data_IF_976717776518
#
_entry.id   IF_976717776518
#
_cell.length_a   1.000
_cell.length_b   1.000
_cell.length_c   1.000
_cell.angle_alpha   90.00
_cell.angle_beta   90.00
_cell.angle_gamma   90.00
#
_symmetry.space_group_name_H-M   'P 1'
#
loop_
_entity.id
_entity.type
_entity.pdbx_description
1 polymer ?
#
# COMPACT_ATOMS: atom_id res chain seq x y z
N UNK A 1 -12.12 11.55 6.81
CA UNK A 1 -13.22 12.43 5.91
C UNK A 1 -11.49 12.90 5.58
N UNK A 2 -10.94 12.85 4.30
CA UNK A 2 -9.41 13.32 4.29
C UNK A 2 -9.53 14.80 4.10
N UNK A 3 -8.58 15.19 4.80
CA UNK A 3 -8.42 16.68 4.66
C UNK A 3 -7.79 17.03 3.41
N UNK A 4 -8.37 18.62 3.40
CA UNK A 4 -8.32 18.89 2.08
C UNK A 4 -7.68 20.56 2.10
N UNK A 5 -6.44 20.70 1.87
CA UNK A 5 -6.12 22.20 2.02
C UNK A 5 -5.66 22.85 -0.09
N UNK A 6 -5.07 24.23 0.53
CA UNK A 6 -4.89 24.70 -1.29
C UNK A 6 -3.18 24.73 -1.40
N UNK A 7 -2.83 24.70 -2.18
CA UNK A 7 -1.30 24.41 -2.31
C UNK A 7 -0.54 25.42 -1.56
N UNK A 8 -1.02 27.06 -1.76
CA UNK A 8 -0.85 27.90 -0.68
C UNK A 8 -0.11 27.97 0.57
N UNK A 9 -1.15 27.05 1.20
CA UNK A 9 -0.53 26.36 2.88
C UNK A 9 0.72 25.48 2.97
N UNK A 10 1.18 24.61 1.76
CA UNK A 10 2.87 24.12 1.95
C UNK A 10 3.81 25.07 2.03
N UNK A 11 3.66 26.75 1.93
CA UNK A 11 4.55 27.07 1.70
C UNK A 11 4.83 27.20 3.62
N UNK A 12 4.33 26.99 4.50
CA UNK A 12 4.84 26.66 5.53
C UNK A 12 5.20 25.08 5.73
N UNK A 13 6.74 24.71 5.81
CA UNK A 13 7.26 23.25 5.74
C UNK A 13 6.99 22.38 7.06
N UNK A 14 6.85 23.70 8.46
CA UNK A 14 7.17 22.92 9.40
C UNK A 14 5.60 22.40 10.04
N UNK A 15 4.73 23.26 9.78
CA UNK A 15 3.11 22.65 9.66
C UNK A 15 3.10 21.74 9.26
N UNK A 16 3.38 21.65 7.96
CA UNK A 16 2.64 20.70 6.89
C UNK A 16 3.33 19.21 7.12
N UNK A 17 5.00 19.51 7.82
CA UNK A 17 5.62 18.49 8.00
C UNK A 17 4.75 17.46 9.56
N UNK A 18 4.49 18.40 9.93
CA UNK A 18 3.59 17.61 11.48
C UNK A 18 2.27 17.19 11.23
N UNK A 19 1.70 18.06 10.12
CA UNK A 19 0.02 18.02 9.88
C UNK A 19 0.22 16.40 8.72
N UNK A 20 1.14 16.02 8.17
CA UNK A 20 1.37 15.20 7.16
C UNK A 20 2.06 13.97 8.07
N UNK A 21 2.51 13.86 9.28
CA UNK A 21 2.93 12.72 10.15
C UNK A 21 1.87 12.26 11.15
N UNK A 22 0.96 13.44 11.62
CA UNK A 22 -0.15 13.32 12.51
C UNK A 22 -1.36 12.86 11.63
N UNK A 23 -1.78 12.49 10.09
CA UNK A 23 -2.25 11.92 9.71
C UNK A 23 -3.10 10.81 9.40
N UNK A 24 -4.05 10.46 9.95
CA UNK A 24 -4.13 9.22 9.36
C UNK A 24 -4.60 8.52 7.98
N UNK A 25 -4.91 9.74 7.63
CA UNK A 25 -5.29 9.37 5.91
C UNK A 25 -4.48 10.59 5.02
N UNK A 26 -4.22 10.25 3.59
CA UNK A 26 -3.51 11.13 2.80
C UNK A 26 -4.31 12.20 2.29
N UNK A 27 -3.77 13.24 2.75
CA UNK A 27 -4.29 14.33 2.78
C UNK A 27 -4.47 15.14 1.01
N UNK A 28 -5.43 15.74 0.75
CA UNK A 28 -5.56 16.15 -0.62
C UNK A 28 -5.02 17.68 -0.70
N UNK A 29 -4.30 17.99 -1.82
CA UNK A 29 -3.93 19.38 -1.65
C UNK A 29 -4.76 19.66 -3.17
N UNK A 30 -5.69 21.15 -3.26
CA UNK A 30 -5.98 22.06 -4.28
C UNK A 30 -5.11 22.93 -4.73
N UNK A 31 -5.55 23.01 -6.23
CA UNK A 31 -5.41 24.81 -6.75
C UNK A 31 -5.99 25.03 -7.51
N UNK A 32 -6.47 26.46 -7.56
CA UNK A 32 -7.78 27.19 -7.82
C UNK A 32 -9.11 26.64 -8.16
N UNK A 33 -9.25 25.55 -6.90
CA UNK A 33 -10.09 25.01 -6.74
C UNK A 33 -10.70 23.59 -7.42
N UNK A 34 -9.33 22.42 -7.83
CA UNK A 34 -9.31 21.68 -7.90
C UNK A 34 -8.41 20.96 -7.75
N UNK A 35 -8.28 19.77 -7.23
CA UNK A 35 -7.74 18.68 -6.73
C UNK A 35 -6.13 18.19 -8.28
N UNK A 36 -5.08 18.86 -7.56
CA UNK A 36 -3.92 18.91 -7.83
C UNK A 36 -3.00 17.68 -7.41
N UNK A 37 -2.94 17.45 -6.05
CA UNK A 37 -1.77 16.11 -5.67
C UNK A 37 -2.41 15.27 -3.69
N UNK A 38 -1.84 14.74 -3.86
CA UNK A 38 -1.92 14.04 -2.54
C UNK A 38 -0.45 13.91 -1.47
N UNK A 39 -0.60 14.21 -0.45
CA UNK A 39 0.87 14.39 0.21
C UNK A 39 0.38 12.99 1.53
N UNK A 40 1.29 12.45 2.04
CA UNK A 40 1.29 11.23 2.97
C UNK A 40 2.59 11.00 3.50
N UNK A 41 2.83 10.58 5.02
CA UNK A 41 4.53 10.80 5.63
C UNK A 41 4.60 9.11 4.45
N UNK A 42 6.00 8.71 4.52
CA UNK A 42 7.04 8.20 4.35
C UNK A 42 6.41 6.65 4.40
N UNK A 43 6.08 6.57 5.84
CA UNK A 43 5.51 5.61 6.11
C UNK A 43 4.20 4.65 5.92
N UNK A 44 3.04 6.17 6.33
CA UNK A 44 1.88 5.74 5.39
C UNK A 44 2.06 5.49 4.03
N UNK A 45 3.14 5.98 3.36
CA UNK A 45 3.11 5.26 1.43
C UNK A 45 3.50 4.11 1.60
N UNK A 46 4.71 3.76 2.27
CA UNK A 46 5.20 2.23 2.26
C UNK A 46 4.11 1.40 2.73
N UNK A 47 3.35 1.98 3.95
CA UNK A 47 2.25 1.00 4.60
C UNK A 47 1.03 0.43 3.14
N UNK A 48 0.75 1.22 3.34
CA UNK A 48 -0.56 1.74 1.75
C UNK A 48 0.26 0.58 0.37
N UNK A 49 1.50 1.07 0.55
CA UNK A 49 1.97 -0.05 -1.01
C UNK A 49 2.13 -1.34 -0.87
N UNK A 50 2.47 -1.65 0.80
CA UNK A 50 2.09 -3.04 1.17
C UNK A 50 1.22 -3.84 0.85
N UNK A 51 0.09 -2.74 1.74
CA UNK A 51 -0.94 -3.49 1.69
C UNK A 51 -1.90 -3.77 0.34
N UNK A 52 -1.83 -2.92 -0.82
CA UNK A 52 -1.78 -3.01 -2.06
C UNK A 52 -1.46 -4.33 -2.66
N UNK A 53 -0.20 -4.28 -2.08
CA UNK A 53 1.26 -5.40 -2.92
C UNK A 53 0.17 -6.55 -2.63
N UNK A 54 0.31 -6.96 -0.93
CA UNK A 54 -0.38 -8.05 -0.62
C UNK A 54 -1.84 -8.47 -1.08
N UNK A 55 -2.89 -7.49 -0.95
CA UNK A 55 -4.70 -7.49 -1.92
C UNK A 55 -3.73 -8.09 -3.38
N UNK A 56 -3.02 -7.52 -3.83
CA UNK A 56 -3.21 -8.19 -5.29
C UNK A 56 -2.30 -9.83 -5.11
N UNK A 57 -1.52 -10.22 -4.75
CA UNK A 57 -1.10 -11.51 -4.02
C UNK A 57 -2.72 -12.49 -3.77
N UNK A 58 -3.20 -11.73 -2.83
CA UNK A 58 -4.45 -12.51 -2.71
C UNK A 58 -5.70 -12.59 -3.24
N UNK A 59 -5.62 -11.96 -4.43
CA UNK A 59 -6.48 -11.89 -5.83
C UNK A 59 -5.96 -12.65 -6.72
N UNK A 60 -4.87 -12.93 -6.97
CA UNK A 60 -3.85 -14.12 -7.92
C UNK A 60 -4.22 -14.97 -7.05
N UNK A 61 -3.56 -15.34 -6.21
CA UNK A 61 -4.34 -16.90 -5.02
C UNK A 61 -5.80 -17.32 -5.64
N UNK A 62 -6.72 -16.88 -5.42
CA UNK A 62 -7.89 -16.83 -5.24
C UNK A 62 -8.00 -17.26 -6.61
N UNK A 63 -7.73 -16.32 -7.17
CA UNK A 63 -7.77 -17.30 -8.93
C UNK A 63 -7.28 -18.72 -9.12
N UNK A 64 -5.84 -18.51 -8.52
CA UNK A 64 -5.23 -20.09 -8.43
C UNK A 64 -6.11 -21.15 -7.78
N UNK A 65 -6.63 -20.83 -6.95
CA UNK A 65 -7.57 -21.85 -6.20
C UNK A 65 -9.04 -22.13 -7.22
N UNK A 66 -9.54 -21.43 -7.25
CA UNK A 66 -10.45 -21.59 -8.30
C UNK A 66 -10.27 -22.23 -9.76
N UNK A 67 -9.36 -21.87 -10.21
CA UNK A 67 -8.84 -22.91 -11.86
C UNK A 67 -8.11 -24.22 -11.31
N UNK A 68 -7.80 -24.36 -9.94
CA UNK A 68 -7.50 -25.95 -9.20
C UNK A 68 -6.16 -26.11 -9.65
N UNK A 69 -5.18 -23.91 -9.57
CA UNK A 69 -4.17 -24.30 -10.08
C UNK A 69 -3.07 -24.11 -8.58
N UNK A 70 -3.43 -25.24 -7.79
CA UNK A 70 -3.19 -25.50 -6.39
C UNK A 70 -1.85 -26.94 -6.35
N UNK A 71 -1.56 -26.82 -5.11
CA UNK A 71 -0.34 -27.69 -5.09
C UNK A 71 -0.65 -28.77 -3.49
N UNK A 72 -0.75 -29.89 -3.19
CA UNK A 72 -0.60 -30.45 -2.00
C UNK A 72 0.69 -29.95 -1.46
N UNK A 73 0.22 -29.62 -0.20
CA UNK A 73 1.48 -29.14 1.04
C UNK A 73 2.24 -29.98 0.99
N UNK A 74 1.75 -31.36 1.78
CA UNK A 74 3.06 -32.24 1.90
C UNK A 74 3.58 -32.97 0.73
N UNK A 75 3.29 -33.10 -0.29
CA UNK A 75 3.74 -33.19 -1.46
C UNK A 75 4.79 -32.25 -2.43
N UNK A 76 4.51 -31.01 -2.08
CA UNK A 76 5.53 -29.45 -2.37
C UNK A 76 6.42 -29.33 -1.50
N UNK A 77 6.48 -29.70 -0.12
CA UNK A 77 7.23 -30.32 0.76
C UNK A 77 8.18 -30.92 1.10
N UNK A 78 7.69 -32.03 0.63
CA UNK A 78 8.41 -33.24 0.34
C UNK A 78 9.45 -32.90 -1.02
N UNK A 79 9.13 -32.48 -1.90
CA UNK A 79 9.68 -32.31 -3.64
C UNK A 79 10.98 -30.87 -3.07
N UNK A 80 10.84 -30.40 -2.01
CA UNK A 80 11.91 -29.08 -1.61
C UNK A 80 12.68 -29.74 -0.94
N UNK A 81 11.96 -30.44 0.34
CA UNK A 81 13.28 -31.04 0.74
C UNK A 81 14.49 -31.99 0.30
N UNK A 82 13.88 -32.95 -0.99
CA UNK A 82 14.80 -33.59 -1.81
C UNK A 82 15.45 -33.10 -2.73
N UNK A 83 15.07 -32.40 -3.19
CA UNK A 83 15.51 -31.19 -4.12
C UNK A 83 16.64 -30.14 -3.81
N UNK A 84 16.78 -30.17 -2.60
CA UNK A 84 17.53 -28.79 -1.52
C UNK A 84 18.47 -29.77 -0.34
N UNK A 85 17.90 -30.73 0.00
CA UNK A 85 18.64 -31.70 1.01
C UNK A 85 18.37 -31.45 2.36
N UNK A 86 17.33 -30.72 3.09
CA UNK A 86 16.99 -29.90 4.03
C UNK A 86 15.73 -30.67 4.06
#
# INVERSE_FOLDING_TARGET
MPKIIPIKDLKNTAEISEMVHSAEEPIYVTKNGYGDMVIMSVEMYESTMKRLSMYRELELSEKQIESGKTKDARESLGNLKEKYGI
#
